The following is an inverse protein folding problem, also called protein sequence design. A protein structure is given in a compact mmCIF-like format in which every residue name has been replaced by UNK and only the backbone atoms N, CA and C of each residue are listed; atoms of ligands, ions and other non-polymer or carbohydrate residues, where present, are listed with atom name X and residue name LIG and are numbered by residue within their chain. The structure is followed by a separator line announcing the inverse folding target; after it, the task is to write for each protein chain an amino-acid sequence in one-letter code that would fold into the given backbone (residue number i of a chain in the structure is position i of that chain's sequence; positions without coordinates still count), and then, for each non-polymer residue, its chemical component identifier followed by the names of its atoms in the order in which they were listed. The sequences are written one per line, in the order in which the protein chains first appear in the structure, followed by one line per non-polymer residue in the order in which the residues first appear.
data_IF_765922115386
#
_entry.id   IF_765922115386
#
_cell.length_a   1.000
_cell.length_b   1.000
_cell.length_c   1.000
_cell.angle_alpha   90.00
_cell.angle_beta   90.00
_cell.angle_gamma   90.00
#
_symmetry.space_group_name_H-M   'P 1'
#
loop_
_entity.id
_entity.type
_entity.pdbx_description
1 polymer ?
#
# COMPACT_ATOMS: atom_id res chain seq x y z
N UNK A 1 -6.79 -5.82 8.59
CA UNK A 1 -7.47 -5.78 6.93
C UNK A 1 -6.21 -4.61 6.14
N UNK A 2 -6.56 -4.58 4.80
CA UNK A 2 -5.28 -4.37 3.95
C UNK A 2 -5.85 -3.61 2.48
N UNK A 3 -5.41 -2.46 2.54
CA UNK A 3 -6.12 -2.03 1.39
C UNK A 3 -4.36 -1.67 0.04
N UNK A 4 -4.95 -2.15 -0.87
CA UNK A 4 -3.79 -1.89 -2.02
C UNK A 4 -3.98 -0.36 -3.07
N UNK A 5 -3.39 0.35 -2.97
CA UNK A 5 -3.74 1.78 -4.40
C UNK A 5 -2.30 1.72 -4.85
N UNK A 6 -2.55 2.40 -6.21
CA UNK A 6 -1.96 2.92 -7.21
C UNK A 6 -2.02 4.69 -6.66
N UNK A 7 -3.01 5.28 -6.02
CA UNK A 7 -2.75 6.77 -5.77
C UNK A 7 -2.57 7.01 -4.12
N UNK A 8 -1.29 7.15 -3.82
CA UNK A 8 -1.35 7.09 -2.66
C UNK A 8 -2.32 7.98 -1.63
N UNK A 9 -3.02 9.25 -1.74
CA UNK A 9 -4.10 10.04 -1.56
C UNK A 9 -5.68 8.84 -1.05
N UNK A 10 -5.52 8.01 -1.69
CA UNK A 10 -6.48 7.11 -1.46
C UNK A 10 -6.23 6.17 -0.39
N UNK A 11 -4.83 6.68 0.24
CA UNK A 11 -4.69 5.42 1.09
C UNK A 11 -4.88 6.13 2.29
N UNK A 12 -4.75 7.53 2.27
CA UNK A 12 -4.94 8.20 3.89
C UNK A 12 -6.00 7.60 4.67
N UNK A 13 -7.25 7.47 3.98
CA UNK A 13 -8.57 7.32 4.88
C UNK A 13 -8.37 6.08 5.21
N UNK A 14 -7.78 4.81 4.80
CA UNK A 14 -7.73 3.27 5.07
C UNK A 14 -6.53 3.22 6.10
N UNK A 15 -5.61 4.15 5.84
CA UNK A 15 -4.94 4.27 6.99
C UNK A 15 -5.62 4.74 8.29
N UNK A 16 -6.24 6.04 8.25
CA UNK A 16 -6.62 6.44 9.65
C UNK A 16 -8.35 5.31 10.54
N UNK A 17 -8.61 4.56 9.32
CA UNK A 17 -9.54 3.36 9.85
C UNK A 17 -8.37 2.25 10.33
N UNK A 18 -6.99 2.87 10.33
CA UNK A 18 -6.63 1.17 11.05
C UNK A 18 -6.02 0.43 10.05
N UNK A 19 -6.78 0.33 8.54
CA UNK A 19 -5.94 -0.74 7.80
C UNK A 19 -4.50 -0.20 7.86
N UNK A 20 -3.69 -1.74 7.00
CA UNK A 20 -2.29 -1.35 6.58
C UNK A 20 -2.70 -1.29 5.17
N UNK A 21 -1.36 -0.16 4.85
CA UNK A 21 -2.07 -0.06 3.29
C UNK A 21 -0.61 -0.12 2.67
N UNK A 22 -1.17 -0.58 1.53
CA UNK A 22 -0.18 -0.35 0.54
C UNK A 22 -0.02 -0.35 -0.80
N UNK A 23 0.56 0.82 -1.50
CA UNK A 23 0.96 1.26 -2.24
C UNK A 23 1.54 0.74 -3.33
N UNK A 24 0.55 0.33 -4.73
CA UNK A 24 1.15 -0.29 -5.38
C UNK A 24 1.58 0.41 -7.15
N UNK A 25 2.95 0.65 -7.31
CA UNK A 25 2.88 1.55 -8.16
C UNK A 25 4.35 1.35 -8.69
N UNK A 26 5.16 1.89 -9.95
CA UNK A 26 5.93 1.84 -10.59
C UNK A 26 7.03 2.50 -9.49
N UNK A 27 7.14 3.29 -9.02
CA UNK A 27 7.90 4.31 -8.32
C UNK A 27 7.34 4.10 -6.94
N UNK A 28 8.39 4.27 -5.54
CA UNK A 28 7.88 4.75 -3.99
C UNK A 28 7.41 6.10 -4.07
N UNK A 29 6.51 6.08 -3.04
CA UNK A 29 6.38 7.83 -2.67
C UNK A 29 5.62 7.69 -1.23
N UNK A 30 7.16 7.60 -0.53
CA UNK A 30 7.27 7.26 1.22
C UNK A 30 5.94 7.90 1.53
N UNK A 31 5.28 7.91 2.43
CA UNK A 31 4.55 8.96 3.31
C UNK A 31 4.26 8.38 4.75
N UNK A 32 3.82 9.03 5.90
CA UNK A 32 3.69 8.05 7.05
C UNK A 32 2.38 7.78 6.98
N UNK A 33 1.06 7.70 5.85
CA UNK A 33 0.04 7.17 5.54
C UNK A 33 0.50 5.64 4.79
N UNK A 34 1.87 5.18 5.03
CA UNK A 34 1.99 4.10 3.77
C UNK A 34 2.76 3.54 4.54
N UNK A 35 2.11 1.97 4.48
CA UNK A 35 3.13 0.98 5.38
C UNK A 35 3.77 0.37 4.57
N UNK A 36 3.59 -0.02 3.21
CA UNK A 36 4.90 -0.65 2.15
C UNK A 36 4.71 0.13 0.77
N UNK A 37 5.59 -0.68 -0.04
CA UNK A 37 5.63 -0.21 -1.42
C UNK A 37 5.38 -1.45 -1.62
N UNK A 38 5.22 -1.92 -3.48
CA UNK A 38 5.41 -2.18 -3.91
C UNK A 38 5.17 -2.25 -5.51
N UNK A 39 6.00 -2.54 -6.38
CA UNK A 39 5.67 -2.65 -8.12
C UNK A 39 5.48 -3.74 -8.63
N UNK A 40 5.05 -4.80 -7.44
CA UNK A 40 4.78 -6.28 -8.73
C UNK A 40 3.59 -6.59 -7.16
N UNK A 41 2.42 -6.38 -7.60
CA UNK A 41 1.35 -6.88 -6.18
C UNK A 41 1.57 -8.37 -6.14
N UNK A 42 1.43 -8.84 -7.46
CA UNK A 42 1.53 -10.70 -7.44
C UNK A 42 2.51 -11.53 -6.85
N UNK A 43 3.51 -10.60 -6.55
CA UNK A 43 4.95 -10.89 -5.98
C UNK A 43 4.76 -10.33 -4.37
N UNK A 44 4.13 -9.25 -4.15
CA UNK A 44 4.22 -8.78 -2.80
C UNK A 44 3.46 -10.10 -2.47
N UNK A 45 1.76 -10.29 -2.63
CA UNK A 45 0.61 -11.21 -1.99
C UNK A 45 1.75 -12.69 -2.04
N UNK A 46 2.28 -13.22 -3.02
CA UNK A 46 3.64 -14.46 -2.88
C UNK A 46 4.53 -14.60 -1.81
N UNK A 47 4.79 -13.58 -1.22
CA UNK A 47 5.86 -13.40 -0.26
C UNK A 47 5.12 -13.08 1.62
N UNK A 48 4.03 -12.90 1.49
CA UNK A 48 2.84 -12.98 2.39
C UNK A 48 2.51 -14.67 2.59
N UNK A 49 2.72 -15.36 1.62
CA UNK A 49 2.57 -16.79 1.91
C UNK A 49 3.28 -17.57 2.59
#
# INVERSE_FOLDING_TARGET
AAMFEDDTRNLAAPHAMGMRTVHVAPEAAPAAHIHHHTDDLAGFLAALG
#
